data_IF_819979025359
#
_entry.id   IF_819979025359
#
_cell.length_a   1.000
_cell.length_b   1.000
_cell.length_c   1.000
_cell.angle_alpha   90.00
_cell.angle_beta   90.00
_cell.angle_gamma   90.00
#
_symmetry.space_group_name_H-M   'P 1'
#
loop_
_entity.id
_entity.type
_entity.pdbx_description
1 polymer ?
#
# COMPACT_ATOMS: atom_id res chain seq x y z
N UNK A 1 15.43 57.15 -27.78
CA UNK A 1 15.53 56.71 -26.44
C UNK A 1 16.29 57.73 -25.33
N UNK A 2 15.52 57.66 -23.70
CA UNK A 2 16.44 58.59 -23.16
C UNK A 2 18.30 58.40 -22.52
N UNK A 3 18.85 59.00 -23.06
CA UNK A 3 20.17 58.72 -22.64
C UNK A 3 20.02 58.82 -21.28
N UNK A 4 20.91 57.70 -20.37
CA UNK A 4 21.27 58.11 -18.90
C UNK A 4 21.91 59.05 -18.17
N UNK A 5 21.94 59.51 -17.39
CA UNK A 5 22.90 60.57 -16.94
C UNK A 5 23.85 59.35 -16.06
N UNK A 6 25.28 59.41 -15.80
CA UNK A 6 26.10 58.91 -15.31
C UNK A 6 25.37 58.45 -13.59
N UNK A 7 24.79 58.90 -12.82
CA UNK A 7 24.01 58.64 -11.85
C UNK A 7 22.91 57.22 -11.80
N UNK A 8 22.36 57.78 -12.89
CA UNK A 8 21.05 56.71 -13.67
C UNK A 8 22.01 54.68 -13.95
N UNK A 9 22.92 55.27 -14.74
CA UNK A 9 23.55 53.97 -15.20
C UNK A 9 24.46 53.44 -14.37
N UNK A 10 24.86 54.69 -13.32
CA UNK A 10 25.82 53.59 -11.86
C UNK A 10 24.54 52.90 -11.03
N UNK A 11 23.28 53.33 -10.58
CA UNK A 11 22.47 52.76 -10.28
C UNK A 11 21.70 51.74 -10.65
N UNK A 12 21.68 51.61 -12.44
CA UNK A 12 21.08 50.70 -13.33
C UNK A 12 22.33 49.66 -13.18
N UNK A 13 23.22 49.61 -13.26
CA UNK A 13 24.72 48.46 -12.92
C UNK A 13 25.05 47.93 -12.05
N UNK A 14 24.53 49.03 -10.73
CA UNK A 14 24.13 48.13 -9.40
C UNK A 14 23.06 47.09 -9.00
N UNK A 15 22.15 47.82 -9.65
CA UNK A 15 20.93 46.87 -9.88
C UNK A 15 20.81 45.37 -10.38
N UNK A 16 21.68 45.76 -11.65
CA UNK A 16 21.78 44.49 -12.24
C UNK A 16 22.72 43.58 -12.07
N UNK A 17 24.43 44.05 -11.36
CA UNK A 17 24.85 43.35 -10.81
C UNK A 17 24.16 42.64 -9.73
N UNK A 18 23.58 43.13 -9.03
CA UNK A 18 22.76 42.56 -7.77
C UNK A 18 22.05 41.01 -8.13
N UNK A 19 21.11 41.87 -9.45
CA UNK A 19 20.04 40.38 -10.10
C UNK A 19 20.57 39.45 -10.58
N UNK A 20 22.05 39.51 -11.28
CA UNK A 20 22.65 38.46 -11.58
C UNK A 20 23.16 38.03 -10.56
N UNK A 21 23.93 38.68 -9.59
CA UNK A 21 24.78 38.17 -8.44
C UNK A 21 23.60 36.84 -7.66
N UNK A 22 22.46 37.42 -7.44
CA UNK A 22 21.31 36.26 -6.99
C UNK A 22 20.73 34.96 -8.06
N UNK A 23 20.96 35.48 -9.05
CA UNK A 23 20.35 34.64 -10.17
C UNK A 23 21.85 33.68 -10.25
N UNK A 24 22.86 33.43 -9.93
CA UNK A 24 24.10 32.95 -10.45
C UNK A 24 23.90 31.99 -8.70
N UNK A 25 23.53 32.96 -7.62
CA UNK A 25 23.64 31.81 -6.78
C UNK A 25 22.15 30.94 -6.53
N UNK A 26 21.46 31.33 -7.13
CA UNK A 26 20.10 30.36 -7.32
C UNK A 26 20.44 28.91 -7.47
N UNK A 27 21.41 29.68 -9.57
CA UNK A 27 21.66 28.48 -10.03
C UNK A 27 22.66 27.35 -9.10
N UNK A 28 23.67 27.95 -8.49
CA UNK A 28 24.73 27.05 -7.96
C UNK A 28 23.70 26.15 -6.53
N UNK A 29 22.49 26.70 -6.38
CA UNK A 29 21.87 26.17 -5.26
C UNK A 29 21.24 24.86 -6.37
N UNK A 30 20.72 25.24 -7.61
CA UNK A 30 19.96 24.49 -8.20
C UNK A 30 20.57 22.74 -8.70
N UNK A 31 22.09 23.48 -9.16
CA UNK A 31 23.31 22.72 -9.57
C UNK A 31 23.22 21.63 -7.95
N UNK A 32 23.57 21.74 -7.21
CA UNK A 32 23.13 20.73 -5.75
C UNK A 32 22.15 20.29 -5.10
N UNK A 33 20.65 20.13 -6.17
CA UNK A 33 19.73 20.22 -6.03
C UNK A 33 19.61 18.74 -6.31
N UNK A 34 19.19 17.64 -4.78
CA UNK A 34 18.76 16.31 -5.34
C UNK A 34 18.23 15.37 -6.41
N UNK A 35 17.45 16.30 -6.38
CA UNK A 35 16.63 15.55 -8.18
C UNK A 35 17.86 15.65 -9.13
N UNK A 36 18.48 16.83 -9.57
CA UNK A 36 19.80 16.94 -10.55
C UNK A 36 20.41 16.08 -10.43
N UNK A 37 21.43 15.56 -8.94
CA UNK A 37 21.83 14.49 -8.79
C UNK A 37 21.86 13.16 -8.85
N UNK A 38 20.34 13.11 -9.04
CA UNK A 38 19.83 11.73 -9.00
C UNK A 38 19.97 11.42 -10.81
N UNK A 39 19.53 12.43 -11.40
CA UNK A 39 19.13 12.15 -12.80
C UNK A 39 20.57 12.24 -13.45
N UNK A 40 21.20 12.24 -12.54
CA UNK A 40 23.17 12.53 -13.05
C UNK A 40 23.41 11.46 -13.06
N UNK A 41 23.56 10.33 -11.69
CA UNK A 41 23.76 9.36 -11.20
C UNK A 41 23.42 7.94 -11.87
N UNK A 42 21.67 8.07 -12.09
CA UNK A 42 21.19 7.14 -12.65
C UNK A 42 20.49 7.64 -13.85
N UNK A 43 20.97 6.94 -15.24
CA UNK A 43 20.66 7.40 -16.47
C UNK A 43 18.81 7.03 -16.61
N UNK A 44 18.32 8.46 -16.91
CA UNK A 44 16.68 8.28 -17.12
C UNK A 44 15.70 7.32 -18.01
N UNK A 45 15.07 6.46 -17.53
CA UNK A 45 14.34 6.09 -18.77
C UNK A 45 13.02 6.10 -18.41
N UNK A 46 12.32 5.76 -19.46
CA UNK A 46 10.88 5.91 -19.57
C UNK A 46 10.29 7.51 -19.55
N UNK A 47 9.51 7.83 -18.87
CA UNK A 47 8.59 9.17 -18.54
C UNK A 47 9.55 10.19 -18.21
N UNK A 48 10.50 10.11 -17.13
CA UNK A 48 11.45 10.75 -16.46
C UNK A 48 12.43 10.97 -17.63
N UNK A 49 12.76 10.05 -18.66
CA UNK A 49 13.77 10.46 -19.67
C UNK A 49 13.19 11.54 -20.76
N UNK A 50 12.23 11.30 -21.12
CA UNK A 50 11.03 12.14 -22.26
C UNK A 50 10.99 13.57 -21.10
N UNK A 51 10.74 13.38 -20.12
CA UNK A 51 10.78 14.99 -19.49
C UNK A 51 11.93 15.64 -19.51
N UNK A 52 13.11 14.47 -19.23
CA UNK A 52 14.56 15.38 -18.70
C UNK A 52 15.24 15.93 -20.02
N UNK A 53 14.58 15.27 -21.21
CA UNK A 53 15.54 15.75 -22.78
C UNK A 53 15.11 17.25 -22.66
N UNK A 54 13.92 17.30 -22.04
CA UNK A 54 13.47 18.72 -22.56
C UNK A 54 14.14 19.62 -21.21
N UNK A 55 14.37 19.32 -20.15
CA UNK A 55 14.57 20.26 -18.83
C UNK A 55 15.95 20.04 -18.99
N UNK A 56 17.29 19.48 -19.77
CA UNK A 56 18.69 19.15 -19.77
C UNK A 56 19.11 20.68 -21.06
N UNK A 57 18.07 20.64 -21.56
CA UNK A 57 18.49 21.75 -22.43
C UNK A 57 17.83 23.08 -22.36
N UNK A 58 16.47 22.93 -21.09
CA UNK A 58 16.35 24.36 -20.79
C UNK A 58 17.39 24.33 -19.91
N UNK A 59 17.92 23.66 -18.42
CA UNK A 59 18.89 24.05 -17.80
C UNK A 59 20.16 24.26 -18.75
N UNK A 60 20.97 23.85 -19.64
CA UNK A 60 21.92 23.99 -20.40
C UNK A 60 21.61 25.80 -20.83
N UNK A 61 20.08 26.16 -21.46
CA UNK A 61 20.37 27.10 -21.88
C UNK A 61 20.10 28.20 -20.98
N UNK A 62 19.92 28.19 -19.40
CA UNK A 62 20.16 29.00 -18.40
C UNK A 62 21.06 29.39 -18.19
N UNK A 63 22.54 28.57 -18.20
CA UNK A 63 23.28 28.72 -17.79
C UNK A 63 24.16 29.61 -18.74
N UNK A 64 23.79 29.52 -20.26
CA UNK A 64 24.16 30.13 -21.30
C UNK A 64 23.64 31.81 -21.41
N UNK A 65 22.09 31.69 -20.78
CA UNK A 65 21.98 33.07 -20.18
C UNK A 65 22.69 33.58 -19.63
N UNK A 66 22.95 33.07 -17.94
CA UNK A 66 23.80 33.90 -16.72
C UNK A 66 24.94 34.11 -18.04
N UNK A 67 25.47 33.27 -18.32
CA UNK A 67 27.04 33.82 -18.97
C UNK A 67 27.29 34.59 -20.02
N UNK A 68 25.96 35.18 -21.11
CA UNK A 68 25.75 36.37 -21.43
C UNK A 68 25.16 37.41 -21.00
N UNK A 69 24.65 37.53 -19.82
CA UNK A 69 24.58 38.53 -18.75
C UNK A 69 25.77 39.01 -18.13
N UNK A 70 26.30 38.15 -17.37
CA UNK A 70 27.40 38.05 -17.36
C UNK A 70 28.63 39.00 -18.05
N UNK A 71 28.08 38.56 -19.36
CA UNK A 71 29.37 39.25 -20.45
C UNK A 71 28.60 40.26 -20.82
N UNK A 72 27.64 41.05 -21.28
CA UNK A 72 27.07 42.22 -21.18
C UNK A 72 27.36 43.35 -19.81
N UNK A 73 27.36 42.79 -18.93
CA UNK A 73 27.48 43.46 -17.43
C UNK A 73 29.35 43.95 -17.35
N UNK A 74 29.85 43.12 -17.69
CA UNK A 74 31.52 43.14 -17.83
C UNK A 74 31.93 44.28 -19.17
N UNK A 75 30.98 43.93 -20.27
CA UNK A 75 30.94 44.86 -20.84
C UNK A 75 30.90 46.19 -20.71
N UNK A 76 29.28 46.53 -20.22
CA UNK A 76 29.54 47.77 -19.60
C UNK A 76 30.15 48.53 -18.79
N UNK A 77 30.63 47.38 -17.33
CA UNK A 77 31.63 48.07 -16.78
C UNK A 77 32.89 48.44 -17.32
N UNK A 78 33.79 47.66 -18.16
CA UNK A 78 34.57 47.99 -19.41
C UNK A 78 34.69 49.48 -19.69
N UNK A 79 33.18 49.78 -20.58
CA UNK A 79 33.15 51.07 -20.81
C UNK A 79 33.44 52.12 -20.10
N UNK A 80 32.38 51.91 -18.23
CA UNK A 80 31.94 52.75 -17.70
C UNK A 80 33.61 53.20 -17.12
N UNK A 81 34.19 52.16 -16.58
CA UNK A 81 35.68 52.07 -16.21
C UNK A 81 37.07 52.53 -17.04
N UNK A 82 36.94 53.58 -18.48
CA UNK A 82 37.45 53.93 -19.46
C UNK A 82 38.08 55.70 -19.35
N UNK A 83 37.23 55.91 -18.53
CA UNK A 83 37.47 57.28 -18.19
C UNK A 83 36.79 58.08 -16.88
N UNK A 84 36.89 59.00 -16.24
CA UNK A 84 36.23 59.17 -15.13
C UNK A 84 35.14 59.80 -14.65
N UNK A 85 35.26 60.63 -16.02
CA UNK A 85 33.51 61.31 -16.17
C UNK A 85 33.36 60.77 -18.04
N UNK A 86 32.45 60.18 -18.03
CA UNK A 86 32.00 59.81 -19.40
C UNK A 86 31.24 60.55 -20.30
N UNK A 87 31.84 60.60 -21.56
CA UNK A 87 31.59 61.85 -22.49
C UNK A 87 29.98 60.95 -23.23
N UNK A 88 29.42 62.06 -23.94
CA UNK A 88 28.37 61.66 -24.39
C UNK A 88 28.61 60.67 -25.35
N UNK A 89 29.26 60.00 -25.59
CA UNK A 89 29.20 58.97 -26.53
C UNK A 89 29.26 57.48 -25.81
N UNK A 90 30.23 57.78 -24.80
CA UNK A 90 29.95 56.85 -23.62
C UNK A 90 29.19 56.66 -23.36
N UNK A 91 27.91 57.77 -22.89
CA UNK A 91 27.01 57.52 -21.79
C UNK A 91 25.68 56.86 -22.80
N UNK A 92 25.88 57.01 -24.38
CA UNK A 92 24.87 56.22 -25.53
C UNK A 92 25.49 54.99 -25.51
N UNK A 93 26.23 54.60 -25.61
CA UNK A 93 27.37 53.30 -25.49
C UNK A 93 26.75 52.66 -23.87
N UNK A 94 26.66 52.56 -22.86
CA UNK A 94 26.19 52.24 -21.74
C UNK A 94 24.52 52.41 -21.49
N UNK A 95 23.80 52.92 -22.23
CA UNK A 95 22.81 52.90 -22.12
C UNK A 95 22.00 52.38 -23.39
N UNK A 96 22.96 51.64 -24.49
CA UNK A 96 22.36 50.38 -25.40
C UNK A 96 22.61 49.60 -24.55
N UNK A 97 24.04 49.24 -24.03
CA UNK A 97 24.26 47.87 -22.79
C UNK A 97 22.95 47.40 -22.03
N UNK A 98 22.73 48.44 -21.68
CA UNK A 98 21.83 48.61 -20.40
C UNK A 98 20.41 48.24 -20.85
N UNK A 99 20.18 48.82 -21.69
CA UNK A 99 18.29 48.85 -22.18
C UNK A 99 17.93 48.23 -23.42
N UNK A 100 19.10 48.14 -24.30
CA UNK A 100 18.44 47.94 -25.75
C UNK A 100 19.15 46.26 -25.41
N UNK A 101 18.52 45.28 -26.96
CA UNK A 101 19.06 44.18 -26.85
C UNK A 101 20.34 44.21 -28.30
N UNK A 102 21.15 44.43 -26.83
CA UNK A 102 22.55 44.38 -28.28
C UNK A 102 24.04 43.31 -28.13
N UNK A 103 23.30 42.42 -27.81
CA UNK A 103 24.25 40.41 -27.88
C UNK A 103 23.92 40.31 -29.08
N UNK A 104 23.89 39.72 -29.94
CA UNK A 104 23.53 39.06 -31.14
C UNK A 104 23.71 37.45 -30.42
N UNK A 105 22.46 36.74 -30.50
CA UNK A 105 22.13 35.71 -30.47
C UNK A 105 21.90 34.54 -31.44
N UNK A 106 21.57 35.10 -32.37
CA UNK A 106 21.08 33.96 -33.57
C UNK A 106 21.49 34.45 -34.87
N UNK A 107 22.20 34.33 -35.61
CA UNK A 107 22.18 34.59 -37.03
C UNK A 107 21.61 33.65 -37.91
N UNK A 108 20.48 33.41 -38.52
CA UNK A 108 19.89 32.27 -39.50
C UNK A 108 19.96 33.21 -40.57
N UNK A 109 20.27 31.84 -41.75
CA UNK A 109 20.25 32.64 -43.26
C UNK A 109 18.40 32.22 -43.74
N UNK A 110 17.80 33.30 -43.94
CA UNK A 110 16.34 33.54 -44.58
C UNK A 110 16.32 32.58 -46.05
N UNK A 111 15.20 31.65 -45.90
CA UNK A 111 14.88 30.90 -47.15
C UNK A 111 14.92 31.59 -48.44
N UNK A 112 15.60 31.65 -48.93
CA UNK A 112 15.45 32.13 -50.74
C UNK A 112 14.05 32.54 -50.90
N UNK A 113 12.54 31.53 -50.83
CA UNK A 113 11.35 31.83 -51.22
C UNK A 113 11.16 32.93 -49.85
N UNK A 114 12.10 33.39 -49.14
CA UNK A 114 11.25 34.46 -48.21
C UNK A 114 11.94 35.98 -48.42
N UNK A 115 13.41 35.82 -49.23
CA UNK A 115 13.70 36.74 -49.36
C UNK A 115 13.11 37.96 -50.26
N UNK A 116 13.42 39.25 -50.31
CA UNK A 116 13.40 40.42 -50.92
C UNK A 116 14.77 40.26 -51.79
N UNK A 117 14.71 40.59 -52.78
CA UNK A 117 15.93 40.99 -53.94
C UNK A 117 16.97 42.20 -53.55
N UNK A 118 16.36 43.19 -52.82
CA UNK A 118 16.98 43.73 -51.87
C UNK A 118 16.66 44.17 -50.75
N UNK A 119 16.33 42.83 -49.90
CA UNK A 119 16.31 42.46 -48.54
C UNK A 119 16.95 41.84 -47.68
N UNK A 120 17.49 42.01 -46.51
CA UNK A 120 18.52 41.08 -45.90
C UNK A 120 18.53 39.73 -46.21
N UNK A 121 19.65 39.02 -46.36
CA UNK A 121 19.54 37.56 -46.19
C UNK A 121 19.45 37.02 -45.32
N UNK A 122 19.91 37.14 -44.22
CA UNK A 122 19.93 36.82 -42.88
C UNK A 122 18.92 37.38 -41.93
N UNK A 123 18.52 36.81 -40.93
CA UNK A 123 17.47 37.17 -39.06
C UNK A 123 18.68 37.16 -38.52
N UNK A 124 19.06 37.98 -37.74
CA UNK A 124 19.79 38.54 -36.41
C UNK A 124 18.77 38.67 -35.56
N UNK A 125 18.95 37.71 -34.59
CA UNK A 125 18.28 37.89 -33.18
C UNK A 125 18.90 38.89 -32.24
N UNK A 126 18.57 39.61 -31.61
CA UNK A 126 19.42 40.26 -30.64
C UNK A 126 18.66 40.55 -29.50
N UNK A 127 19.32 40.01 -28.03
CA UNK A 127 18.80 40.03 -26.70
C UNK A 127 19.20 41.16 -25.97
N UNK A 128 18.80 41.53 -24.99
CA UNK A 128 18.75 42.47 -24.19
C UNK A 128 19.40 42.21 -22.43
N UNK A 129 19.70 42.42 -21.78
CA UNK A 129 19.58 42.02 -20.28
C UNK A 129 18.71 41.36 -19.77
N UNK A 130 17.62 42.60 -19.71
CA UNK A 130 16.17 42.74 -19.51
C UNK A 130 15.08 41.23 -20.10
N UNK A 131 15.46 41.09 -21.58
CA UNK A 131 15.26 39.71 -22.05
C UNK A 131 15.42 38.69 -21.74
N UNK A 132 16.97 38.80 -21.23
CA UNK A 132 17.49 37.38 -20.87
C UNK A 132 16.98 36.83 -19.48
N UNK A 133 16.80 37.91 -18.47
CA UNK A 133 16.50 38.36 -17.44
C UNK A 133 14.96 37.34 -17.14
N UNK A 134 13.80 37.70 -17.93
CA UNK A 134 12.38 37.31 -18.20
C UNK A 134 12.45 35.71 -18.75
N UNK A 135 13.39 35.46 -19.50
CA UNK A 135 13.53 34.04 -20.33
C UNK A 135 13.86 33.62 -18.70
N UNK A 136 15.22 32.96 -18.09
CA UNK A 136 15.45 32.96 -17.44
C UNK A 136 14.39 32.43 -16.15
N UNK A 137 13.58 33.42 -15.70
CA UNK A 137 12.45 33.70 -14.88
C UNK A 137 11.14 32.70 -15.47
N UNK A 138 10.61 32.86 -16.46
CA UNK A 138 9.83 32.23 -17.32
C UNK A 138 10.22 30.34 -16.85
N UNK A 139 11.87 29.71 -17.36
CA UNK A 139 11.93 29.00 -17.94
C UNK A 139 12.38 28.43 -16.27
N UNK A 140 12.62 28.69 -15.21
CA UNK A 140 13.29 28.51 -14.16
C UNK A 140 11.86 27.12 -13.54
N UNK A 141 11.19 28.01 -12.85
CA UNK A 141 10.24 26.91 -12.50
C UNK A 141 9.49 25.25 -12.65
N UNK A 142 9.69 25.28 -14.27
CA UNK A 142 9.68 23.99 -14.66
C UNK A 142 11.01 23.30 -14.49
N UNK A 143 11.91 23.61 -14.01
CA UNK A 143 13.27 22.73 -14.16
C UNK A 143 12.85 22.63 -12.93
N UNK A 144 12.89 23.39 -11.70
CA UNK A 144 12.60 23.41 -10.05
C UNK A 144 11.35 22.24 -9.62
N UNK A 145 10.26 21.96 -10.18
CA UNK A 145 9.04 21.27 -10.58
C UNK A 145 9.56 20.21 -10.60
N UNK A 146 10.40 19.62 -11.58
CA UNK A 146 10.77 18.59 -12.50
C UNK A 146 11.28 18.04 -11.25
N UNK A 147 12.60 18.66 -11.21
CA UNK A 147 13.62 18.15 -9.93
C UNK A 147 12.99 17.86 -8.72
N UNK A 148 12.18 18.35 -7.84
CA UNK A 148 11.29 18.78 -7.14
C UNK A 148 10.47 17.20 -6.66
N UNK A 149 9.55 16.83 -8.17
CA UNK A 149 9.04 15.76 -8.27
C UNK A 149 10.01 14.18 -8.30
N UNK A 150 11.08 14.27 -8.97
CA UNK A 150 12.31 13.37 -9.03
C UNK A 150 12.65 13.18 -7.98
N UNK A 151 12.54 13.97 -6.52
CA UNK A 151 13.29 14.08 -5.04
C UNK A 151 12.05 13.10 -4.51
N UNK A 152 10.85 13.83 -4.27
CA UNK A 152 9.78 13.52 -3.97
C UNK A 152 9.66 12.02 -3.48
N UNK A 153 9.66 11.79 -5.08
CA UNK A 153 9.21 10.16 -4.89
C UNK A 153 10.51 9.03 -4.44
N UNK A 154 11.82 9.91 -4.48
CA UNK A 154 13.46 9.07 -4.01
C UNK A 154 13.12 9.32 -2.71
N UNK A 155 12.98 10.45 -1.96
CA UNK A 155 12.94 10.59 -0.49
C UNK A 155 11.77 9.69 0.10
N UNK A 156 10.17 9.37 -0.36
CA UNK A 156 9.12 9.25 0.23
C UNK A 156 9.67 7.11 0.02
N UNK A 157 10.33 7.22 -0.89
CA UNK A 157 10.97 5.18 -0.83
C UNK A 157 11.72 4.95 -0.16
N UNK A 158 12.55 6.37 0.40
CA UNK A 158 14.20 6.03 0.89
C UNK A 158 13.24 5.76 2.90
N UNK A 159 12.29 6.90 3.11
CA UNK A 159 11.59 6.70 4.47
C UNK A 159 10.74 5.98 4.87
N UNK A 160 10.08 5.41 3.79
CA UNK A 160 9.09 4.19 3.88
C UNK A 160 9.76 2.78 3.90
N UNK A 161 11.14 2.67 3.41
CA UNK A 161 11.99 1.72 3.06
C UNK A 161 12.46 1.37 4.25
N UNK A 162 13.00 2.50 5.15
CA UNK A 162 14.33 2.26 6.12
C UNK A 162 13.94 1.17 7.49
N UNK A 163 12.41 1.17 7.42
CA UNK A 163 11.95 0.36 8.57
C UNK A 163 12.41 -1.47 8.11
N UNK A 164 12.08 -1.20 7.36
CA UNK A 164 12.09 -2.38 6.61
C UNK A 164 13.26 -3.11 6.00
N UNK A 165 14.27 -2.38 5.34
CA UNK A 165 15.88 -2.13 5.41
C UNK A 165 16.71 -2.58 6.72
N UNK A 166 16.24 -1.73 7.78
CA UNK A 166 17.01 -2.23 8.87
C UNK A 166 17.05 -3.38 9.44
N UNK A 167 15.32 -3.83 9.71
CA UNK A 167 15.30 -5.60 9.71
C UNK A 167 15.63 -6.64 9.01
N UNK A 168 15.94 -6.51 7.43
CA UNK A 168 16.79 -7.11 6.95
C UNK A 168 18.20 -7.23 6.87
N UNK A 169 18.76 -5.86 7.49
CA UNK A 169 19.93 -5.89 8.32
C UNK A 169 20.30 -6.62 9.21
N UNK A 170 19.43 -6.42 9.96
CA UNK A 170 19.37 -6.88 11.14
C UNK A 170 19.50 -8.54 11.40
N UNK A 171 18.39 -9.09 10.48
CA UNK A 171 18.32 -10.58 9.77
C UNK A 171 19.61 -11.03 9.18
N UNK A 172 20.15 -10.25 8.63
CA UNK A 172 21.94 -10.61 7.67
C UNK A 172 20.87 -11.06 6.28
N UNK A 173 20.03 -10.69 5.92
CA UNK A 173 18.65 -11.21 4.95
C UNK A 173 18.94 -10.74 3.66
N UNK A 174 19.29 -11.21 2.84
CA UNK A 174 19.25 -10.65 1.36
C UNK A 174 17.45 -10.01 1.25
N UNK A 175 17.54 -8.72 0.57
CA UNK A 175 15.98 -7.88 0.56
C UNK A 175 15.35 -8.96 -0.57
N UNK A 176 13.83 -9.24 -0.51
CA UNK A 176 13.05 -9.71 -1.89
C UNK A 176 13.35 -9.32 -3.20
N UNK A 177 12.80 -9.74 -4.54
CA UNK A 177 13.58 -9.44 -5.61
C UNK A 177 12.61 -7.75 -5.80
N UNK A 178 11.11 -7.63 -5.34
CA UNK A 178 10.59 -6.92 -5.58
C UNK A 178 10.70 -5.70 -4.88
N UNK A 179 11.87 -5.48 -3.95
CA UNK A 179 12.79 -4.57 -3.18
C UNK A 179 13.91 -4.31 -4.29
N UNK A 180 14.26 -4.64 -5.43
CA UNK A 180 15.38 -4.55 -6.07
C UNK A 180 14.74 -3.77 -6.85
N UNK A 181 13.83 -4.50 -7.71
CA UNK A 181 12.92 -4.12 -9.01
C UNK A 181 12.42 -2.43 -8.76
N UNK A 182 11.21 -2.22 -7.30
CA UNK A 182 11.40 -1.03 -6.90
C UNK A 182 12.34 0.11 -6.69
N UNK A 183 13.34 -0.48 -6.24
CA UNK A 183 14.69 0.76 -6.31
C UNK A 183 15.19 0.60 -8.15
N UNK A 184 15.07 -0.24 -8.44
CA UNK A 184 15.74 -0.16 -9.95
C UNK A 184 14.99 1.06 -10.83
N UNK A 185 13.16 1.07 -10.39
CA UNK A 185 12.15 1.74 -11.14
C UNK A 185 12.30 3.20 -10.46
N UNK A 186 12.87 3.56 -9.31
CA UNK A 186 12.63 4.45 -8.64
C UNK A 186 14.17 5.18 -9.31
N UNK A 187 14.89 4.39 -9.42
CA UNK A 187 16.37 5.06 -9.48
C UNK A 187 16.23 5.58 -11.55
N UNK A 188 15.67 4.91 -12.75
CA UNK A 188 15.52 5.00 -13.37
C UNK A 188 14.53 5.67 -14.56
N UNK A 189 13.46 5.54 -13.51
CA UNK A 189 12.08 6.42 -13.81
C UNK A 189 10.82 6.60 -12.61
N UNK A 190 11.58 7.17 -11.72
CA UNK A 190 10.86 7.79 -10.57
C UNK A 190 9.17 8.51 -11.33
N UNK A 191 9.59 9.17 -11.91
CA UNK A 191 8.47 9.83 -12.18
C UNK A 191 7.21 9.16 -12.72
N UNK A 192 7.52 7.60 -13.83
CA UNK A 192 6.06 6.75 -13.17
C UNK A 192 5.35 6.20 -12.62
N UNK A 193 6.00 6.17 -11.30
CA UNK A 193 5.68 5.78 -10.03
C UNK A 193 4.31 6.54 -9.80
N UNK A 194 2.82 6.39 -9.45
CA UNK A 194 2.56 7.46 -8.54
C UNK A 194 2.44 7.20 -7.10
N UNK A 195 2.37 8.19 -6.51
CA UNK A 195 2.23 7.86 -4.93
C UNK A 195 1.80 6.73 -4.21
N UNK A 196 0.44 6.27 -4.95
CA UNK A 196 -0.08 5.29 -4.14
C UNK A 196 0.29 3.96 -4.49
N UNK A 197 0.92 3.70 -5.94
CA UNK A 197 1.80 2.43 -6.63
C UNK A 197 2.86 2.63 -5.68
N UNK A 198 3.41 3.32 -5.27
CA UNK A 198 4.65 3.31 -4.46
C UNK A 198 4.46 2.50 -3.00
N UNK A 199 3.15 3.37 -2.32
CA UNK A 199 2.87 3.13 -0.88
C UNK A 199 2.46 1.26 -0.83
N UNK A 200 1.59 1.00 -2.63
CA UNK A 200 1.25 -0.46 -2.08
C UNK A 200 2.18 -1.57 -2.07
N UNK A 201 3.27 -1.00 -3.08
CA UNK A 201 4.44 -1.91 -3.62
C UNK A 201 5.64 -2.15 -2.24
N UNK A 202 5.31 -0.93 -1.48
CA UNK A 202 6.02 -0.71 -0.03
C UNK A 202 5.79 -2.00 0.76
N UNK A 203 4.22 -1.29 0.72
CA UNK A 203 3.29 -2.68 1.97
C UNK A 203 3.39 -3.72 1.70
N UNK A 204 3.42 -4.27 0.52
CA UNK A 204 3.58 -5.41 0.16
C UNK A 204 5.04 -5.89 0.60
N UNK A 205 5.93 -5.02 0.17
CA UNK A 205 7.25 -5.57 0.53
C UNK A 205 7.82 -5.83 1.95
N UNK A 206 7.23 -4.79 2.71
CA UNK A 206 6.94 -4.56 4.43
C UNK A 206 6.26 -6.40 5.19
N UNK A 207 5.11 -6.53 4.06
CA UNK A 207 4.28 -7.80 4.37
C UNK A 207 4.95 -8.79 4.61
N UNK A 208 5.45 -8.90 3.09
CA UNK A 208 6.05 -9.90 2.73
C UNK A 208 7.35 -10.25 3.78
N UNK A 209 7.94 -8.97 4.07
CA UNK A 209 9.64 -9.30 4.86
C UNK A 209 9.13 -9.76 6.22
N UNK A 210 7.92 -8.90 6.43
CA UNK A 210 7.47 -9.27 8.01
C UNK A 210 7.12 -10.83 8.00
N UNK A 211 6.15 -11.43 7.25
CA UNK A 211 5.94 -12.95 7.33
C UNK A 211 6.89 -13.53 7.47
N UNK A 212 8.08 -13.68 6.51
CA UNK A 212 9.11 -14.62 6.66
C UNK A 212 9.99 -14.13 7.51
N UNK A 213 10.37 -12.92 8.53
CA UNK A 213 11.18 -12.35 9.69
C UNK A 213 10.54 -13.52 10.74
N UNK A 214 8.86 -13.25 10.76
CA UNK A 214 7.81 -14.27 11.76
C UNK A 214 8.39 -15.78 11.53
N UNK A 215 8.46 -16.35 10.42
CA UNK A 215 8.78 -17.69 9.94
C UNK A 215 9.78 -18.22 10.60
N UNK A 216 10.90 -17.34 10.47
CA UNK A 216 12.18 -17.43 10.42
C UNK A 216 12.34 -17.67 12.30
N UNK A 217 11.88 -16.71 12.65
CA UNK A 217 11.66 -16.40 14.27
C UNK A 217 10.96 -17.55 15.09
N UNK A 218 9.90 -18.32 14.03
CA UNK A 218 8.96 -19.57 14.77
C UNK A 218 9.75 -21.00 14.84
N UNK A 219 10.36 -21.07 13.30
CA UNK A 219 11.67 -22.27 13.01
C UNK A 219 12.61 -22.02 14.25
N UNK A 220 13.61 -20.94 14.42
CA UNK A 220 14.40 -20.51 15.47
C UNK A 220 14.05 -21.00 16.94
N UNK A 221 12.89 -20.68 17.43
CA UNK A 221 12.30 -20.49 18.64
C UNK A 221 11.77 -22.85 18.90
N UNK A 222 11.42 -22.81 17.77
CA UNK A 222 11.28 -24.63 17.53
C UNK A 222 12.76 -24.96 17.74
N UNK A 223 13.74 -24.35 17.12
CA UNK A 223 14.73 -25.54 16.48
C UNK A 223 16.05 -25.36 18.62
N UNK A 224 15.14 -23.95 18.92
CA UNK A 224 16.23 -23.50 20.56
C UNK A 224 15.56 -24.53 21.28
N UNK A 225 14.67 -24.82 21.58
CA UNK A 225 13.74 -25.47 22.30
C UNK A 225 13.37 -27.17 21.33
N UNK A 226 13.84 -27.56 21.15
CA UNK A 226 13.30 -29.10 20.22
C UNK A 226 12.54 -30.02 21.28
N UNK A 227 13.08 -30.11 22.08
CA UNK A 227 12.94 -31.29 23.00
C UNK A 227 11.31 -30.88 23.45
N UNK A 228 11.14 -29.46 24.20
CA UNK A 228 10.19 -29.05 24.56
C UNK A 228 9.13 -29.15 23.53
N UNK A 229 8.98 -28.88 22.40
CA UNK A 229 8.24 -28.84 21.13
C UNK A 229 7.83 -30.04 21.03
N UNK A 230 9.03 -31.08 21.06
CA UNK A 230 8.30 -32.28 20.61
C UNK A 230 7.39 -32.56 21.55
N UNK A 231 7.75 -32.78 22.79
CA UNK A 231 6.70 -33.19 23.74
C UNK A 231 5.80 -32.31 24.12
N UNK A 232 5.24 -31.28 23.26
CA UNK A 232 4.36 -30.65 23.81
C UNK A 232 3.41 -31.11 22.36
N UNK A 233 4.23 -31.27 21.10
CA UNK A 233 3.08 -32.39 19.78
C UNK A 233 2.53 -33.63 20.59
N UNK A 234 3.35 -34.28 20.76
CA UNK A 234 2.61 -35.55 21.39
C UNK A 234 1.71 -35.52 22.66
N UNK A 235 1.72 -34.03 23.04
CA UNK A 235 0.25 -34.07 24.15
C UNK A 235 -0.67 -33.62 23.26
N UNK A 236 -0.40 -32.79 22.56
CA UNK A 236 -1.36 -32.32 21.44
C UNK A 236 -1.93 -33.39 20.56
N UNK A 237 -1.38 -34.77 21.02
CA UNK A 237 -2.09 -35.56 19.35
C UNK A 237 -2.41 -36.31 20.62
N UNK A 238 -2.08 -36.83 22.02
CA UNK A 238 -3.16 -37.58 23.20
C UNK A 238 -4.43 -36.38 22.65
N UNK A 239 -4.51 -34.94 23.22
CA UNK A 239 -5.51 -34.46 22.88
C UNK A 239 -6.54 -34.40 21.95
N UNK A 240 -5.75 -34.93 20.95
CA UNK A 240 -6.57 -34.93 19.82
C UNK A 240 -7.35 -36.39 19.41
N UNK A 241 -6.56 -37.49 20.01
CA UNK A 241 -6.81 -38.99 20.39
C UNK A 241 -8.45 -39.04 21.13
N UNK A 242 -7.99 -38.03 22.39
CA UNK A 242 -9.47 -38.26 23.14
C UNK A 242 -10.27 -37.41 22.68
N UNK A 243 -10.53 -36.04 22.09
CA UNK A 243 -11.23 -35.50 20.78
C UNK A 243 -11.85 -36.65 20.24
N UNK A 244 -11.49 -37.42 19.40
CA UNK A 244 -12.13 -38.00 18.65
C UNK A 244 -12.65 -39.28 19.28
N UNK A 245 -12.64 -39.53 20.28
CA UNK A 245 -13.61 -40.42 21.50
C UNK A 245 -14.61 -39.96 21.56
N UNK A 246 -14.32 -38.77 22.11
CA UNK A 246 -15.72 -38.15 22.80
C UNK A 246 -16.55 -37.62 21.86
N UNK A 247 -16.25 -37.23 20.73
CA UNK A 247 -16.81 -36.88 19.62
C UNK A 247 -17.67 -38.25 18.75
N UNK A 248 -16.57 -39.27 18.80
CA UNK A 248 -17.58 -40.69 18.13
C UNK A 248 -18.50 -40.98 19.37
N UNK A 249 -18.33 -41.12 20.62
CA UNK A 249 -19.30 -41.50 21.54
C UNK A 249 -20.36 -40.32 21.54
N UNK A 250 -20.33 -39.08 21.63
CA UNK A 250 -21.44 -37.83 21.27
C UNK A 250 -22.03 -38.41 19.76
N UNK A 251 -21.39 -38.31 18.74
CA UNK A 251 -22.43 -39.19 17.88
C UNK A 251 -22.91 -39.72 17.51
N UNK A 252 -22.53 -41.34 18.45
CA UNK A 252 -23.15 -42.49 18.25
C UNK A 252 -24.44 -42.59 19.31
N UNK A 253 -24.40 -41.44 19.99
CA UNK A 253 -25.51 -41.24 21.33
C UNK A 253 -26.34 -40.71 20.26
N UNK A 254 -25.89 -39.65 19.60
CA UNK A 254 -26.72 -38.68 18.68
C UNK A 254 -27.76 -39.26 17.47
N UNK A 255 -26.97 -40.04 17.13
CA UNK A 255 -27.41 -41.08 15.54
C UNK A 255 -28.88 -41.99 16.65
N UNK A 256 -28.48 -42.78 17.61
CA UNK A 256 -29.47 -43.48 18.23
C UNK A 256 -29.96 -42.74 18.80
N UNK A 257 -30.32 -41.31 19.44
CA UNK A 257 -31.74 -40.84 19.76
C UNK A 257 -32.22 -40.06 18.98
N UNK A 258 -31.69 -39.48 17.69
CA UNK A 258 -32.13 -38.41 17.10
C UNK A 258 -32.14 -38.92 15.56
N UNK A 259 -32.99 -38.74 14.45
CA UNK A 259 -32.64 -38.77 13.19
C UNK A 259 -32.08 -38.06 12.94
N UNK A 260 -30.63 -38.48 12.76
CA UNK A 260 -29.68 -37.16 12.07
C UNK A 260 -29.93 -37.55 10.58
N UNK A 261 -28.99 -36.40 9.30
CA UNK A 261 -28.59 -37.09 8.04
C UNK A 261 -27.40 -37.57 8.48
N UNK A 262 -26.40 -37.34 7.13
CA UNK A 262 -25.25 -38.10 7.30
C UNK A 262 -24.27 -36.68 7.93
N UNK A 263 -23.61 -37.26 9.05
CA UNK A 263 -22.94 -36.54 9.37
C UNK A 263 -21.39 -36.51 8.48
N UNK A 264 -20.53 -35.75 8.25
CA UNK A 264 -19.28 -35.21 7.68
C UNK A 264 -18.70 -36.68 7.80
N UNK A 265 -18.42 -37.30 6.87
CA UNK A 265 -17.18 -38.36 6.42
C UNK A 265 -15.85 -38.06 7.56
N UNK A 266 -15.33 -38.55 8.22
CA UNK A 266 -14.06 -38.28 8.68
C UNK A 266 -13.35 -39.57 8.88
N UNK A 267 -12.28 -39.47 8.76
CA UNK A 267 -10.93 -40.64 8.65
C UNK A 267 -10.61 -40.13 9.95
N UNK A 268 -10.00 -41.18 10.82
CA UNK A 268 -9.03 -41.11 12.25
C UNK A 268 -7.87 -40.70 11.43
N UNK A 269 -7.00 -39.55 11.50
CA UNK A 269 -5.82 -39.03 11.25
C UNK A 269 -4.55 -39.36 12.02
N UNK A 270 -5.45 -39.37 13.78
CA UNK A 270 -4.80 -39.31 14.69
C UNK A 270 -3.12 -40.23 14.80
N UNK A 271 -3.57 -41.37 14.03
CA UNK A 271 -2.40 -42.63 13.86
C UNK A 271 -1.08 -42.31 13.31
N UNK A 272 -1.42 -42.01 12.14
CA UNK A 272 -0.48 -41.47 10.90
C UNK A 272 0.19 -40.31 11.34
N UNK A 273 -0.67 -39.35 11.89
CA UNK A 273 0.16 -37.97 12.63
C UNK A 273 1.00 -38.80 13.64
N UNK A 274 0.71 -39.47 14.52
CA UNK A 274 1.58 -39.93 15.55
C UNK A 274 2.81 -40.65 15.50
N UNK A 275 2.45 -42.10 14.05
CA UNK A 275 3.59 -42.00 13.27
C UNK A 275 4.64 -41.15 12.31
N UNK A 276 4.20 -40.20 11.81
CA UNK A 276 4.76 -39.50 11.17
C UNK A 276 5.87 -38.61 12.51
N UNK A 277 5.11 -38.16 13.68
CA UNK A 277 5.86 -37.71 14.81
C UNK A 277 6.63 -38.56 15.07
N UNK A 278 6.65 -39.76 15.33
CA UNK A 278 7.96 -40.74 15.34
C UNK A 278 8.60 -41.15 14.77
N UNK A 279 8.25 -41.01 13.30
CA UNK A 279 9.50 -40.85 12.24
C UNK A 279 10.55 -39.63 12.42
N UNK A 280 10.68 -38.53 12.68
CA UNK A 280 10.71 -37.26 12.80
C UNK A 280 12.50 -37.96 14.18
N UNK A 281 13.68 -38.08 13.90
CA UNK A 281 14.44 -38.40 14.72
C UNK A 281 15.32 -37.48 14.83
N UNK A 282 15.20 -36.43 14.19
CA UNK A 282 16.55 -35.53 14.06
C UNK A 282 16.10 -33.99 14.29
N UNK A 283 16.33 -32.99 14.45
CA UNK A 283 15.76 -31.91 14.54
C UNK A 283 15.29 -31.02 13.40
N UNK A 284 14.24 -31.42 12.92
CA UNK A 284 13.29 -30.71 11.47
C UNK A 284 12.14 -29.29 12.07
N UNK A 285 12.52 -28.15 12.24
CA UNK A 285 11.38 -27.31 12.51
C UNK A 285 10.27 -27.26 11.63
N UNK A 286 10.96 -27.54 10.74
CA UNK A 286 9.76 -27.50 9.70
C UNK A 286 8.87 -28.65 9.36
N UNK A 287 9.40 -29.44 9.88
CA UNK A 287 8.58 -30.77 9.64
C UNK A 287 7.53 -30.97 10.54
N UNK A 288 8.09 -30.34 12.39
CA UNK A 288 7.52 -30.64 13.40
C UNK A 288 6.50 -29.31 13.10
N UNK A 289 6.91 -27.98 12.80
CA UNK A 289 5.66 -26.95 12.38
C UNK A 289 4.54 -27.76 11.24
N UNK A 290 4.72 -28.10 10.78
CA UNK A 290 3.84 -28.42 9.02
C UNK A 290 2.80 -29.64 10.00
N UNK A 291 3.18 -30.53 10.77
CA UNK A 291 2.75 -32.11 12.00
C UNK A 291 1.79 -30.64 12.70
N UNK A 292 2.58 -30.09 13.54
CA UNK A 292 1.73 -29.37 14.28
C UNK A 292 0.47 -28.38 14.05
N UNK A 293 0.39 -27.68 12.60
CA UNK A 293 -0.55 -27.61 11.96
C UNK A 293 -2.12 -27.98 11.32
N UNK A 294 -1.37 -29.49 10.87
CA UNK A 294 -2.25 -30.34 10.61
C UNK A 294 -2.78 -31.20 12.00
N UNK A 295 -2.35 -31.60 12.84
CA UNK A 295 -2.98 -31.58 14.42
C UNK A 295 -3.89 -30.70 15.02
N UNK A 296 -3.61 -29.59 14.62
CA UNK A 296 -4.60 -28.12 14.74
C UNK A 296 -5.86 -28.30 14.14
N UNK A 297 -5.57 -28.51 12.80
CA UNK A 297 -6.98 -28.61 12.04
C UNK A 297 -7.66 -29.95 12.27
N UNK A 298 -6.96 -31.44 12.67
CA UNK A 298 -7.52 -32.22 13.03
C UNK A 298 -8.81 -32.28 14.35
N UNK A 299 -7.72 -31.58 15.36
CA UNK A 299 -8.50 -30.68 16.19
C UNK A 299 -9.79 -30.06 16.25
N UNK A 300 -9.66 -29.28 15.58
CA UNK A 300 -11.13 -28.34 14.99
C UNK A 300 -11.98 -29.04 14.65
N UNK A 301 -11.89 -29.73 13.35
CA UNK A 301 -12.44 -30.72 13.11
C UNK A 301 -13.55 -31.84 13.78
N UNK A 302 -12.48 -32.17 14.82
CA UNK A 302 -12.92 -33.18 16.01
C UNK A 302 -14.07 -32.54 17.28
N UNK A 303 -13.81 -30.85 17.46
CA UNK A 303 -14.66 -30.18 17.56
C UNK A 303 -15.89 -29.82 17.06
N UNK A 304 -16.07 -29.66 16.41
CA UNK A 304 -17.22 -29.16 15.46
C UNK A 304 -17.89 -30.10 14.99
N UNK A 305 -17.18 -31.42 14.89
CA UNK A 305 -18.31 -32.91 14.79
C UNK A 305 -19.06 -32.90 16.09
N UNK A 306 -18.49 -33.25 17.26
CA UNK A 306 -18.75 -32.73 18.66
C UNK A 306 -20.03 -31.82 18.59
N UNK A 307 -19.33 -30.46 18.92
CA UNK A 307 -20.69 -29.62 18.75
C UNK A 307 -22.00 -30.03 18.02
N UNK A 308 -21.72 -30.72 16.70
CA UNK A 308 -22.72 -30.38 16.46
C UNK A 308 -23.93 -31.96 16.68
N UNK A 309 -23.40 -33.01 16.88
CA UNK A 309 -24.04 -34.21 17.54
C UNK A 309 -24.56 -33.58 18.85
N UNK A 310 -23.66 -32.62 19.63
CA UNK A 310 -24.35 -32.33 20.87
C UNK A 310 -25.39 -31.54 20.93
N UNK A 311 -25.79 -30.53 19.69
CA UNK A 311 -26.46 -29.67 19.25
C UNK A 311 -27.56 -30.35 19.07
N UNK A 312 -27.23 -31.85 18.79
CA UNK A 312 -28.84 -32.16 18.22
C UNK A 312 -29.37 -33.00 19.59
N UNK A 313 -28.87 -33.32 20.46
CA UNK A 313 -29.09 -33.80 21.79
C UNK A 313 -29.83 -32.95 22.28
N UNK A 314 -29.09 -31.64 22.29
CA UNK A 314 -29.23 -30.53 23.68
C UNK A 314 -30.80 -29.98 22.84
N UNK A 315 -30.80 -29.87 21.16
CA UNK A 315 -32.15 -29.68 20.79
C UNK A 315 -33.35 -30.67 21.28
N UNK A 316 -33.06 -31.98 21.04
CA UNK A 316 -33.80 -32.79 21.62
C UNK A 316 -34.53 -32.20 22.85
N UNK A 317 -33.79 -32.08 24.28
CA UNK A 317 -33.83 -31.82 25.27
C UNK A 317 -34.43 -30.59 25.57
N UNK A 318 -34.01 -29.14 24.48
CA UNK A 318 -34.92 -28.37 24.83
C UNK A 318 -36.31 -28.46 24.19
N UNK A 319 -36.21 -29.37 23.44
CA UNK A 319 -37.86 -28.90 22.63
C UNK A 319 -38.73 -30.08 24.13
N UNK A 320 -38.12 -30.98 24.64
CA UNK A 320 -39.24 -31.74 25.90
C UNK A 320 -39.26 -30.69 26.39
N UNK A 321 -38.41 -29.89 26.89
CA UNK A 321 -38.61 -28.18 28.21
C UNK A 321 -39.72 -27.78 27.66
N UNK A 322 -39.77 -27.03 26.45
CA UNK A 322 -40.52 -26.45 25.81
C UNK A 322 -42.22 -26.96 25.75
N UNK A 323 -42.23 -28.38 25.82
CA UNK A 323 -43.54 -29.07 25.16
C UNK A 323 -44.45 -28.98 26.72
N UNK A 324 -43.21 -28.89 27.88
CA UNK A 324 -43.86 -29.27 29.74
C UNK A 324 -44.00 -27.64 29.80
N UNK A 325 -43.27 -26.82 29.22
CA UNK A 325 -43.72 -25.17 29.53
C UNK A 325 -45.45 -25.28 29.00
N UNK A 326 -45.48 -25.56 27.87
CA UNK A 326 -46.90 -24.96 26.68
C UNK A 326 -47.88 -26.15 27.56
N UNK A 327 -47.52 -27.00 28.36
CA UNK A 327 -48.16 -28.12 28.82
C UNK A 327 -48.91 -27.08 30.55
N UNK A 328 -47.79 -26.66 30.78
CA UNK A 328 -48.40 -25.70 32.27
C UNK A 328 -48.82 -24.79 32.10
N UNK A 329 -48.53 -24.07 30.75
CA UNK A 329 -49.23 -22.74 30.00
C UNK A 329 -50.77 -23.37 29.89
N UNK A 330 -51.54 -24.51 29.02
CA UNK A 330 -52.51 -24.66 28.77
C UNK A 330 -53.16 -25.16 30.27
N UNK A 331 -52.93 -25.93 31.20
CA UNK A 331 -53.57 -26.06 32.65
C UNK A 331 -53.76 -24.72 33.02
N UNK A 332 -53.14 -23.84 33.08
CA UNK A 332 -53.36 -22.80 33.61
C UNK A 332 -54.47 -21.75 32.98
N UNK A 333 -54.31 -22.26 31.69
CA UNK A 333 -55.91 -21.19 30.99
C UNK A 333 -56.83 -22.33 31.24
N UNK A 334 -57.17 -23.04 31.21
CA UNK A 334 -57.95 -23.99 31.98
C UNK A 334 -58.50 -24.62 30.52
N UNK A 335 -57.62 -25.25 29.50
CA UNK A 335 -57.58 -25.89 28.28
C UNK A 335 -56.94 -27.14 28.53
N UNK A 336 -56.56 -27.57 30.02
CA UNK A 336 -55.81 -28.74 30.10
C UNK A 336 -56.22 -30.15 29.80
N UNK A 337 -58.04 -30.35 29.76
CA UNK A 337 -58.91 -31.66 29.73
C UNK A 337 -59.63 -31.03 28.07
N UNK A 338 -58.65 -30.20 27.36
CA UNK A 338 -59.01 -30.04 25.69
C UNK A 338 -59.12 -30.73 25.29
N UNK A 339 -59.89 -31.62 23.96
CA UNK A 339 -59.83 -32.89 23.47
C UNK A 339 -58.52 -33.03 22.12
N UNK A 340 -58.39 -31.66 21.79
CA UNK A 340 -57.92 -31.65 20.46
C UNK A 340 -56.50 -31.28 20.80
N UNK A 341 -56.12 -30.66 22.38
CA UNK A 341 -54.71 -29.99 22.79
C UNK A 341 -54.48 -31.80 23.59
N UNK A 342 -54.79 -32.09 23.90
CA UNK A 342 -54.54 -33.47 24.81
C UNK A 342 -54.60 -34.64 23.17
N UNK A 343 -54.28 -34.34 22.37
CA UNK A 343 -54.38 -35.48 20.92
C UNK A 343 -53.19 -34.81 20.86
N UNK A 344 -52.88 -33.28 20.52
CA UNK A 344 -51.40 -32.56 19.82
C UNK A 344 -50.19 -32.50 20.85
N UNK A 345 -50.74 -32.91 22.22
CA UNK A 345 -49.62 -33.46 22.86
C UNK A 345 -49.35 -34.70 22.96
N UNK A 346 -50.22 -35.92 22.95
CA UNK A 346 -49.67 -36.66 22.31
C UNK A 346 -49.22 -37.50 21.29
N UNK A 347 -49.32 -36.86 20.41
CA UNK A 347 -48.49 -36.96 18.99
C UNK A 347 -47.14 -36.21 19.55
N UNK A 348 -47.10 -35.28 19.93
CA UNK A 348 -45.76 -34.76 20.56
C UNK A 348 -44.89 -35.59 21.22
N UNK A 349 -45.59 -35.53 22.29
CA UNK A 349 -44.95 -36.97 23.66
C UNK A 349 -44.62 -38.35 22.59
N UNK A 350 -45.08 -38.26 21.73
CA UNK A 350 -44.82 -40.20 20.71
C UNK A 350 -43.94 -39.98 20.16
N UNK A 351 -43.83 -38.53 19.26
CA UNK A 351 -42.79 -38.46 18.20
C UNK A 351 -41.15 -38.20 19.28
N UNK A 352 -41.32 -37.65 20.60
CA UNK A 352 -40.19 -37.43 21.47
C UNK A 352 -39.72 -38.76 21.92
N UNK A 353 -40.74 -39.75 22.68
CA UNK A 353 -40.44 -40.80 22.76
C UNK A 353 -39.81 -41.99 21.75
N UNK A 354 -39.96 -41.50 20.19
CA UNK A 354 -39.29 -42.66 19.49
C UNK A 354 -37.42 -42.37 19.13
N UNK A 355 -36.41 -43.74 19.20
CA UNK A 355 -35.60 -43.90 19.07
C UNK A 355 -35.83 -44.45 17.58
N UNK A 356 -34.84 -43.84 16.52
CA UNK A 356 -34.05 -42.15 16.50
C UNK A 356 -35.75 -41.12 16.62
N UNK A 357 -35.58 -40.45 17.06
CA UNK A 357 -36.32 -38.76 17.33
C UNK A 357 -36.25 -38.13 16.01
N UNK A 358 -37.04 -37.63 15.25
CA UNK A 358 -37.09 -36.46 13.94
C UNK A 358 -37.98 -35.16 14.97
N UNK A 359 -36.47 -34.52 15.22
CA UNK A 359 -36.50 -33.38 15.55
C UNK A 359 -37.45 -32.39 14.90
N UNK A 360 -37.71 -32.56 13.61
CA UNK A 360 -38.39 -31.37 12.60
C UNK A 360 -39.79 -32.07 12.54
N UNK A 361 -40.50 -33.15 13.24
CA UNK A 361 -41.80 -33.33 12.70
C UNK A 361 -42.13 -32.93 14.46
N UNK A 362 -41.30 -33.51 15.53
CA UNK A 362 -41.67 -32.87 16.89
C UNK A 362 -41.20 -31.29 17.19
N UNK A 363 -40.94 -30.41 16.16
CA UNK A 363 -41.08 -28.93 16.28
C UNK A 363 -42.33 -28.61 15.57
N UNK A 364 -42.91 -29.36 14.66
CA UNK A 364 -43.95 -28.51 14.04
C UNK A 364 -44.60 -29.21 14.82
N UNK A 365 -44.99 -30.62 15.51
CA UNK A 365 -46.06 -30.97 16.64
C UNK A 365 -46.12 -29.89 18.04
N UNK A 366 -44.85 -29.09 18.66
CA UNK A 366 -45.12 -28.33 19.00
C UNK A 366 -45.71 -26.75 18.88
N UNK A 367 -45.31 -26.68 17.82
CA UNK A 367 -45.69 -25.42 17.17
C UNK A 367 -47.16 -25.34 16.76
N UNK A 368 -47.50 -26.48 16.51
CA UNK A 368 -49.04 -26.68 16.11
C UNK A 368 -49.83 -26.53 17.14
N UNK A 369 -49.23 -27.21 18.41
CA UNK A 369 -50.04 -26.88 19.87
C UNK A 369 -50.12 -25.83 20.48
N UNK A 370 -48.99 -25.04 19.87
CA UNK A 370 -48.81 -23.62 20.15
C UNK A 370 -49.83 -22.54 19.92
N UNK A 371 -49.62 -22.89 18.47
CA UNK A 371 -50.74 -22.00 17.85
C UNK A 371 -51.98 -22.80 18.41
N UNK A 372 -52.86 -23.59 18.78
CA UNK A 372 -54.21 -24.12 18.99
C UNK A 372 -54.33 -24.03 20.70
N UNK A 373 -53.29 -23.25 21.49
CA UNK A 373 -53.57 -23.01 22.37
C UNK A 373 -53.74 -21.25 22.40
N UNK A 374 -53.09 -20.32 21.26
CA UNK A 374 -53.13 -18.97 21.37
C UNK A 374 -54.55 -19.11 20.83
N UNK A 375 -54.84 -19.75 19.76
CA UNK A 375 -56.75 -19.55 19.02
C UNK A 375 -57.70 -19.97 19.92
N UNK A 376 -57.30 -21.22 20.81
CA UNK A 376 -58.42 -21.41 21.86
C UNK A 376 -58.74 -19.93 23.08
N UNK A 377 -58.09 -19.24 23.45
CA UNK A 377 -57.50 -18.20 24.28
C UNK A 377 -58.51 -17.37 23.08
N UNK A 378 -58.14 -16.86 22.08
CA UNK A 378 -58.66 -15.98 21.74
C UNK A 378 -59.89 -15.73 21.36
N UNK A 379 -60.47 -17.58 21.49
CA UNK A 379 -62.01 -17.61 21.71
C UNK A 379 -62.85 -17.70 22.95
N UNK A 380 -62.03 -17.53 23.66
CA UNK A 380 -62.74 -17.88 25.06
C UNK A 380 -62.54 -16.03 26.33
N UNK A 381 -61.65 -15.21 25.47
CA UNK A 381 -61.67 -13.80 25.60
C UNK A 381 -62.76 -13.18 25.00
#
# INVERSE_FOLDING_TARGET
MRVLTTEEIDRELESRTKEVAAMSSTLVELENHPGLEHVRVYEPTGLTAQRWTVIEKSLSGLWEDLRRMTSILDSARQVRARRSKPDDDDLRELTKLLREPTLEVSRQPIPLAKRKISGLGESIEYVGLADTAERMHAVYPAIVEFLDAVDRVNSLVAEKLAPTRKRLDEAGASGPDDLADLLEVTATDPLSLSTRDIEARINAIADMVERRSAELAELAAIQSNWAANVSATAESLDALREANVRATQIRELAVQKVLAGTFPARSDAEPALRAELAAITSPDPKALRSLRRRIDAALRAAHEEQQLAQGLLDRRTELKGRLTVYQAKAARLGLGEDRDLLACIRIAKGLLSRQPCDLRAVTRAISDYQQMIADKQEKTE
#
